data_IF_828714291608
#
_entry.id   IF_828714291608
#
_cell.length_a   1.000
_cell.length_b   1.000
_cell.length_c   1.000
_cell.angle_alpha   90.00
_cell.angle_beta   90.00
_cell.angle_gamma   90.00
#
_symmetry.space_group_name_H-M   'P 1'
#
loop_
_entity.id
_entity.type
_entity.pdbx_description
1 polymer ?
#
# COMPACT_ATOMS: atom_id res chain seq x y z
N UNK A 1 10.96 14.95 44.60
CA UNK A 1 11.10 15.56 43.47
C UNK A 1 11.13 14.39 42.64
N UNK A 2 10.21 14.16 41.74
CA UNK A 2 10.20 13.17 40.04
C UNK A 2 11.78 13.52 39.42
N UNK A 3 12.04 12.40 39.08
CA UNK A 3 12.67 12.98 37.28
C UNK A 3 12.45 11.49 36.69
N UNK A 4 12.10 11.16 35.51
CA UNK A 4 11.88 10.18 35.05
C UNK A 4 12.70 10.15 33.78
N UNK A 5 13.76 8.80 33.04
CA UNK A 5 14.08 9.05 31.94
C UNK A 5 13.28 8.26 30.89
N UNK A 6 12.42 9.29 30.09
CA UNK A 6 12.60 9.12 28.51
C UNK A 6 14.07 9.64 27.77
N UNK A 7 13.94 8.91 26.98
CA UNK A 7 13.63 7.22 25.73
C UNK A 7 14.43 6.93 24.81
N UNK A 8 15.27 6.11 24.69
CA UNK A 8 15.55 5.50 23.03
C UNK A 8 15.19 3.93 23.42
N UNK A 9 13.57 4.24 23.15
CA UNK A 9 13.01 2.80 23.38
C UNK A 9 13.75 2.41 21.89
N UNK A 10 14.30 0.96 21.84
CA UNK A 10 14.49 0.20 20.56
C UNK A 10 13.23 -0.25 20.18
N UNK A 11 12.90 -0.49 18.74
CA UNK A 11 11.20 -0.02 18.69
C UNK A 11 10.92 -1.84 18.52
N UNK A 12 9.98 -2.05 19.47
CA UNK A 12 9.71 -3.17 20.17
C UNK A 12 8.79 -4.01 19.27
N UNK A 13 8.47 -5.25 18.92
CA UNK A 13 8.06 -6.18 17.97
C UNK A 13 6.53 -5.39 17.94
N UNK A 14 5.77 -5.11 19.07
CA UNK A 14 4.53 -4.16 19.36
C UNK A 14 4.72 -3.20 18.53
N UNK A 15 5.51 -1.87 18.30
CA UNK A 15 5.46 -0.65 17.56
C UNK A 15 5.62 -1.45 15.96
N UNK A 16 6.33 -2.46 15.47
CA UNK A 16 6.13 -2.58 14.32
C UNK A 16 4.33 -3.38 13.66
N UNK A 17 4.06 -4.17 14.79
CA UNK A 17 2.53 -4.70 14.45
C UNK A 17 1.53 -3.32 14.08
N UNK A 18 1.91 -2.30 15.31
CA UNK A 18 1.02 -0.86 15.22
C UNK A 18 1.33 0.14 13.90
N UNK A 19 2.88 -0.04 13.84
CA UNK A 19 2.82 0.80 12.19
C UNK A 19 2.11 0.30 11.09
N UNK A 20 1.64 -1.33 11.24
CA UNK A 20 0.73 -2.36 10.07
C UNK A 20 -0.82 -2.02 10.57
N UNK A 21 -1.22 -1.57 11.64
CA UNK A 21 -2.70 -1.43 12.11
C UNK A 21 -2.87 -0.45 11.91
N UNK A 22 -2.57 0.84 12.19
CA UNK A 22 -3.28 2.06 12.43
C UNK A 22 -2.68 2.69 11.06
N UNK A 23 -3.53 3.88 10.28
CA UNK A 23 -3.41 4.85 9.19
C UNK A 23 -2.26 5.94 9.92
N UNK A 24 -0.95 6.33 9.19
CA UNK A 24 -0.80 7.80 9.79
C UNK A 24 -2.08 8.70 9.59
N UNK A 25 -2.45 9.08 11.10
CA UNK A 25 -3.02 10.04 11.04
C UNK A 25 -2.33 11.40 10.95
N UNK A 26 -2.23 12.70 10.19
CA UNK A 26 -1.89 13.76 9.72
C UNK A 26 -2.57 14.70 11.06
N UNK A 27 -1.73 14.84 11.84
CA UNK A 27 -1.82 15.52 13.15
C UNK A 27 -1.49 16.88 12.67
N UNK A 28 -1.58 17.87 11.87
CA UNK A 28 -1.21 19.44 12.22
C UNK A 28 -2.20 19.93 12.38
N UNK A 29 -2.39 19.68 13.68
CA UNK A 29 -4.06 21.38 14.15
C UNK A 29 -3.88 21.38 15.82
N UNK A 30 -3.16 22.20 16.28
CA UNK A 30 -3.47 22.74 17.62
C UNK A 30 -2.21 23.39 18.50
N UNK A 31 -2.16 24.36 18.53
CA UNK A 31 -1.19 25.21 19.67
C UNK A 31 0.13 24.96 20.23
N UNK A 32 0.80 26.41 19.93
CA UNK A 32 1.25 27.45 20.69
C UNK A 32 1.80 28.92 20.23
N UNK A 33 1.16 29.40 20.03
CA UNK A 33 1.60 31.21 19.99
C UNK A 33 2.28 31.93 20.73
N UNK A 34 3.13 32.51 20.66
CA UNK A 34 3.60 33.67 21.66
C UNK A 34 4.60 34.43 21.36
N UNK A 35 4.88 35.74 20.99
CA UNK A 35 5.61 36.82 21.26
C UNK A 35 7.17 37.58 20.65
N UNK A 36 6.34 38.63 19.92
CA UNK A 36 6.76 39.30 18.72
C UNK A 36 8.05 40.20 19.29
N UNK A 37 9.20 40.35 18.81
CA UNK A 37 9.95 41.75 18.67
C UNK A 37 11.30 41.91 17.58
N UNK A 38 11.40 43.40 17.20
CA UNK A 38 12.07 43.34 15.09
C UNK A 38 13.30 44.06 15.34
N UNK A 39 13.65 44.08 13.91
CA UNK A 39 14.69 45.04 13.60
C UNK A 39 16.14 44.61 13.71
N UNK A 40 17.13 45.22 12.69
CA UNK A 40 16.52 45.77 11.35
C UNK A 40 18.46 44.83 10.58
N UNK A 41 18.24 45.45 9.24
CA UNK A 41 19.42 44.72 8.09
C UNK A 41 20.46 45.06 7.73
N UNK A 42 21.71 44.58 7.44
CA UNK A 42 22.57 45.16 6.80
C UNK A 42 22.76 44.21 5.41
N UNK A 43 23.30 45.12 4.59
CA UNK A 43 23.50 44.59 2.78
C UNK A 43 25.11 43.89 2.50
N UNK A 44 25.27 43.87 1.63
CA UNK A 44 26.21 43.65 0.72
C UNK A 44 27.03 42.02 0.66
N UNK A 45 26.91 41.67 -0.50
CA UNK A 45 27.98 41.31 -1.49
C UNK A 45 28.85 39.96 -1.15
N UNK A 46 29.09 38.85 -1.96
CA UNK A 46 29.09 38.65 -3.25
C UNK A 46 29.78 37.37 -3.71
N UNK A 47 29.99 36.34 -4.71
CA UNK A 47 29.94 35.26 -5.31
C UNK A 47 29.71 33.93 -4.23
N UNK A 48 29.46 32.97 -4.77
CA UNK A 48 30.02 32.15 -5.71
C UNK A 48 28.94 31.52 -6.49
N UNK A 49 28.64 30.65 -7.86
CA UNK A 49 28.06 30.47 -8.84
C UNK A 49 27.24 28.99 -8.89
N UNK A 50 26.60 28.50 -9.76
CA UNK A 50 26.00 27.40 -10.48
C UNK A 50 24.78 27.18 -9.98
N UNK A 51 23.80 27.79 -10.73
CA UNK A 51 22.33 26.06 -10.54
C UNK A 51 21.64 26.77 -12.10
N UNK A 52 21.55 25.90 -13.13
CA UNK A 52 21.02 24.66 -14.12
C UNK A 52 19.86 25.94 -14.29
N UNK A 53 19.49 26.12 -15.40
CA UNK A 53 18.35 26.18 -16.52
C UNK A 53 16.82 26.32 -15.34
N UNK A 54 15.96 27.27 -15.89
CA UNK A 54 14.50 27.21 -15.82
C UNK A 54 13.85 28.20 -17.07
N UNK A 55 13.50 27.80 -18.69
CA UNK A 55 13.57 28.09 -19.81
C UNK A 55 11.80 28.20 -19.16
N UNK A 56 11.08 29.92 -19.32
CA UNK A 56 10.07 29.94 -19.17
C UNK A 56 9.37 30.16 -20.74
N UNK A 57 8.35 29.07 -20.47
CA UNK A 57 7.61 29.69 -22.26
C UNK A 57 6.82 30.55 -22.24
N UNK A 58 6.67 31.19 -22.74
CA UNK A 58 5.61 32.50 -23.46
C UNK A 58 4.52 32.62 -24.00
N UNK A 59 3.07 32.59 -23.59
CA UNK A 59 2.37 33.08 -23.82
C UNK A 59 2.13 34.24 -24.49
N UNK A 60 2.08 34.30 -26.08
CA UNK A 60 1.82 35.04 -26.92
C UNK A 60 0.11 35.25 -27.39
N UNK A 61 -0.74 35.30 -27.16
CA UNK A 61 -1.66 35.24 -27.57
C UNK A 61 -2.18 37.00 -28.24
N UNK A 62 -1.85 36.60 -29.66
CA UNK A 62 -2.66 37.64 -30.39
C UNK A 62 -4.02 38.46 -30.32
N UNK A 63 -4.13 39.49 -30.37
CA UNK A 63 -5.27 40.86 -30.08
C UNK A 63 -5.74 40.91 -31.48
N UNK A 64 -7.12 40.63 -31.92
CA UNK A 64 -7.41 40.89 -33.37
C UNK A 64 -8.34 42.20 -33.46
N UNK A 65 -7.69 42.97 -34.35
CA UNK A 65 -7.66 44.82 -34.76
C UNK A 65 -9.48 44.09 -36.13
N UNK A 66 -9.87 45.10 -35.66
CA UNK A 66 -11.69 45.36 -35.96
C UNK A 66 -11.09 46.54 -37.00
N UNK A 67 -11.99 46.24 -38.29
CA UNK A 67 -12.12 46.91 -39.43
C UNK A 67 -13.18 46.93 -39.84
N UNK A 68 -14.28 47.38 -39.46
CA UNK A 68 -15.63 47.69 -40.43
C UNK A 68 -15.65 48.72 -41.37
N UNK A 69 -16.13 48.64 -42.82
CA UNK A 69 -16.57 49.78 -43.74
C UNK A 69 -16.32 49.50 -44.73
N UNK A 70 -17.44 48.75 -45.48
CA UNK A 70 -18.79 49.05 -46.53
C UNK A 70 -17.80 49.28 -47.94
N UNK A 71 -18.36 48.46 -48.73
CA UNK A 71 -19.47 48.83 -50.26
C UNK A 71 -18.53 48.82 -51.83
N UNK A 72 -18.83 47.57 -52.66
CA UNK A 72 -18.40 48.00 -53.90
C UNK A 72 -19.32 46.92 -54.42
N UNK A 73 -20.59 46.32 -55.07
CA UNK A 73 -20.88 44.91 -55.72
C UNK A 73 -20.24 44.72 -57.26
N UNK A 74 -20.17 43.38 -57.19
CA UNK A 74 -20.39 42.86 -58.15
C UNK A 74 -19.73 41.67 -58.91
N UNK A 75 -20.76 40.17 -58.50
CA UNK A 75 -20.22 38.98 -59.62
C UNK A 75 -19.73 38.22 -59.52
N UNK A 76 -19.86 36.93 -59.54
CA UNK A 76 -19.87 35.88 -59.57
C UNK A 76 -18.41 34.74 -59.74
N UNK A 77 -18.18 34.02 -58.67
CA UNK A 77 -18.15 32.64 -58.86
C UNK A 77 -18.57 31.78 -57.55
N UNK A 78 -19.82 30.98 -57.43
CA UNK A 78 -20.01 30.05 -56.78
C UNK A 78 -19.09 28.67 -56.66
N UNK A 79 -17.75 29.15 -56.18
CA UNK A 79 -17.06 27.73 -55.86
C UNK A 79 -17.34 27.40 -54.37
N UNK A 80 -18.07 26.48 -54.00
CA UNK A 80 -18.08 25.39 -52.51
C UNK A 80 -16.67 25.40 -52.17
N UNK A 81 -16.15 26.39 -51.20
CA UNK A 81 -15.23 25.66 -50.63
C UNK A 81 -15.36 24.66 -49.27
N UNK A 82 -15.23 23.50 -50.49
CA UNK A 82 -15.51 22.36 -49.80
C UNK A 82 -14.98 22.09 -48.30
N UNK A 83 -14.99 22.26 -46.94
CA UNK A 83 -14.14 22.31 -45.96
C UNK A 83 -13.41 20.88 -45.85
N UNK A 84 -11.79 21.00 -45.95
CA UNK A 84 -11.92 19.78 -46.64
C UNK A 84 -12.12 18.10 -44.83
N UNK A 85 -12.72 17.48 -45.48
CA UNK A 85 -13.67 16.04 -44.62
C UNK A 85 -12.07 16.06 -43.78
N UNK A 86 -12.24 15.95 -42.44
CA UNK A 86 -11.54 15.22 -41.09
C UNK A 86 -11.19 14.57 -41.78
N UNK A 87 -10.42 13.74 -42.44
CA UNK A 87 -10.10 12.46 -42.57
C UNK A 87 -9.72 11.24 -41.23
N UNK A 88 -11.19 10.28 -40.91
CA UNK A 88 -10.94 9.60 -39.65
C UNK A 88 -10.04 8.64 -40.32
N UNK A 89 -9.71 7.87 -39.16
CA UNK A 89 -8.79 6.56 -39.68
C UNK A 89 -8.93 5.85 -38.25
N UNK A 90 -9.82 4.54 -38.35
CA UNK A 90 -10.28 3.54 -37.63
C UNK A 90 -8.54 2.87 -36.83
N UNK A 91 -8.77 2.85 -35.49
CA UNK A 91 -7.50 2.19 -35.13
C UNK A 91 -7.66 1.52 -33.74
N UNK A 92 -6.97 0.12 -33.62
CA UNK A 92 -7.35 -0.86 -32.51
C UNK A 92 -6.49 0.20 -31.39
N UNK A 93 -6.96 0.05 -30.13
CA UNK A 93 -6.41 0.29 -28.77
C UNK A 93 -7.10 -0.39 -27.99
N UNK A 94 -6.23 -1.35 -27.04
CA UNK A 94 -6.50 -2.68 -26.16
C UNK A 94 -7.78 -3.39 -26.86
N UNK A 95 -7.77 -3.27 -28.31
CA UNK A 95 -8.61 -3.95 -28.43
C UNK A 95 -10.17 -3.97 -29.07
N UNK A 96 -10.41 -2.31 -28.65
CA UNK A 96 -11.33 -1.84 -29.52
C UNK A 96 -11.19 -0.75 -30.52
N UNK A 97 -11.78 -0.53 -31.38
CA UNK A 97 -11.89 -0.13 -32.64
C UNK A 97 -12.44 1.70 -32.72
N UNK A 98 -11.37 2.46 -32.53
CA UNK A 98 -12.00 4.13 -32.17
C UNK A 98 -11.20 4.12 -33.60
N UNK A 99 -11.83 5.24 -34.06
CA UNK A 99 -11.86 6.19 -35.24
C UNK A 99 -11.27 8.06 -34.90
N UNK A 100 -10.09 7.45 -35.19
CA UNK A 100 -9.33 8.72 -35.09
C UNK A 100 -8.85 9.65 -35.98
N UNK A 101 -8.77 11.01 -36.10
CA UNK A 101 -7.86 11.70 -36.93
C UNK A 101 -6.61 11.41 -37.21
N UNK A 102 -6.31 11.93 -38.57
CA UNK A 102 -4.45 11.80 -38.68
C UNK A 102 -3.47 12.44 -37.56
N UNK A 103 -3.98 14.10 -37.35
CA UNK A 103 -3.30 14.33 -36.11
C UNK A 103 -3.16 13.42 -34.91
N UNK A 104 -4.30 13.16 -34.38
CA UNK A 104 -4.18 12.53 -33.52
C UNK A 104 -3.82 10.90 -33.40
N UNK A 105 -3.47 10.20 -34.52
CA UNK A 105 -2.38 9.49 -34.99
C UNK A 105 -0.91 9.65 -34.85
N UNK A 106 -0.52 10.38 -35.47
CA UNK A 106 0.58 11.35 -35.10
C UNK A 106 0.94 11.96 -33.87
N UNK A 107 0.03 12.24 -33.31
CA UNK A 107 0.70 12.64 -31.89
C UNK A 107 0.06 11.87 -30.61
N UNK A 108 -0.54 10.52 -31.20
CA UNK A 108 -0.42 9.33 -30.05
C UNK A 108 0.88 8.46 -30.51
N UNK A 109 1.55 8.37 -31.67
CA UNK A 109 2.52 7.99 -32.19
C UNK A 109 4.39 8.51 -31.33
N UNK A 110 4.10 9.46 -31.47
CA UNK A 110 4.94 10.73 -30.80
C UNK A 110 4.93 10.51 -29.33
N UNK A 111 3.62 10.53 -28.76
CA UNK A 111 3.69 10.02 -27.25
C UNK A 111 4.24 8.89 -26.57
N UNK A 112 3.77 7.85 -27.80
CA UNK A 112 4.15 6.67 -27.33
C UNK A 112 5.56 6.59 -27.21
N UNK A 113 6.08 6.91 -28.59
CA UNK A 113 7.61 6.49 -28.81
C UNK A 113 8.26 7.70 -27.40
N UNK A 114 8.01 8.99 -27.13
CA UNK A 114 8.42 9.07 -25.39
C UNK A 114 8.08 9.02 -24.66
N UNK A 115 6.94 8.26 -24.54
CA UNK A 115 6.63 7.79 -23.18
C UNK A 115 7.29 6.39 -23.15
N UNK A 116 7.81 5.54 -24.33
CA UNK A 116 8.55 4.12 -24.36
C UNK A 116 10.22 4.73 -23.68
N UNK A 117 10.59 5.66 -24.28
CA UNK A 117 11.97 6.09 -24.43
C UNK A 117 11.83 6.62 -22.82
N UNK A 118 11.15 7.67 -22.31
CA UNK A 118 11.44 8.14 -21.34
C UNK A 118 11.26 6.63 -19.82
N UNK A 119 10.47 5.64 -20.62
CA UNK A 119 10.20 4.85 -19.41
C UNK A 119 11.30 3.81 -19.47
N UNK A 120 11.97 3.32 -20.36
CA UNK A 120 13.16 2.59 -20.64
C UNK A 120 14.14 3.70 -19.77
N UNK A 121 14.34 5.02 -20.22
CA UNK A 121 15.04 5.48 -19.54
C UNK A 121 15.20 5.49 -18.22
N UNK A 122 13.69 5.68 -17.36
CA UNK A 122 13.61 5.45 -16.03
C UNK A 122 14.05 4.41 -15.12
N UNK A 123 13.49 3.34 -16.59
CA UNK A 123 14.04 1.65 -15.89
C UNK A 123 15.79 1.65 -15.92
N UNK A 124 16.49 2.23 -16.31
CA UNK A 124 17.87 2.20 -17.25
C UNK A 124 18.29 2.93 -15.81
N UNK A 125 17.82 3.95 -15.15
CA UNK A 125 18.14 4.90 -13.99
C UNK A 125 17.88 4.38 -12.59
N UNK A 126 16.57 3.42 -12.27
CA UNK A 126 16.29 2.74 -11.54
C UNK A 126 17.09 1.75 -11.12
N UNK A 127 17.81 1.26 -12.34
CA UNK A 127 18.83 0.02 -12.26
C UNK A 127 19.69 -0.08 -11.80
N UNK A 128 20.11 1.27 -12.42
CA UNK A 128 21.77 1.94 -12.00
C UNK A 128 21.78 2.34 -10.72
N UNK A 129 20.86 3.11 -10.24
CA UNK A 129 20.86 3.53 -8.48
C UNK A 129 20.47 2.25 -8.13
N UNK A 130 19.77 1.17 -7.91
CA UNK A 130 20.00 -0.20 -7.20
C UNK A 130 21.14 -0.93 -7.24
N UNK A 131 21.72 -0.83 -8.23
CA UNK A 131 22.92 -1.47 -8.35
C UNK A 131 24.40 -0.74 -7.41
N UNK A 132 24.17 0.86 -7.55
CA UNK A 132 25.05 1.33 -6.79
C UNK A 132 24.33 1.33 -5.40
N UNK A 133 23.28 0.99 -5.34
CA UNK A 133 22.94 1.29 -3.63
C UNK A 133 23.56 -0.28 -3.07
N UNK A 134 23.26 -1.06 -4.12
CA UNK A 134 23.72 -2.51 -3.61
C UNK A 134 25.50 -2.51 -3.76
N UNK A 135 26.16 -2.17 -4.61
CA UNK A 135 27.51 -1.66 -4.02
C UNK A 135 28.18 -0.97 -2.67
N UNK A 136 27.28 0.34 -2.45
CA UNK A 136 27.32 1.00 -1.23
C UNK A 136 27.16 0.08 -0.23
N UNK A 137 26.23 -0.97 0.13
CA UNK A 137 25.94 -2.04 0.91
C UNK A 137 26.79 -2.39 0.53
N UNK A 138 27.40 -3.58 0.04
CA UNK A 138 28.82 -4.08 -0.16
C UNK A 138 29.94 -3.85 0.62
N UNK A 139 30.18 -2.14 0.20
CA UNK A 139 31.42 -1.80 0.51
C UNK A 139 31.05 -1.54 2.07
N UNK A 140 30.02 -1.29 2.68
CA UNK A 140 29.76 -0.98 4.11
C UNK A 140 30.07 -2.37 4.93
N UNK A 141 29.20 -3.31 4.11
CA UNK A 141 29.99 -4.30 4.78
C UNK A 141 31.15 -5.05 4.92
N UNK A 142 31.67 -4.77 3.95
CA UNK A 142 33.24 -5.27 3.60
C UNK A 142 34.23 -4.00 4.95
N UNK A 143 33.49 -2.56 4.92
CA UNK A 143 34.55 -1.49 5.52
C UNK A 143 33.84 -2.02 7.57
N UNK A 144 32.60 -2.50 7.42
CA UNK A 144 32.17 -3.05 9.16
C UNK A 144 32.70 -4.56 9.36
N UNK A 145 33.10 -5.25 8.59
CA UNK A 145 33.96 -6.57 8.59
C UNK A 145 35.74 -6.14 9.00
N UNK A 146 36.28 -5.33 8.02
CA UNK A 146 37.62 -4.71 8.40
C UNK A 146 38.09 -4.23 10.05
N UNK A 147 36.52 -3.40 10.01
CA UNK A 147 36.50 -2.62 11.49
C UNK A 147 36.75 -3.70 12.34
N UNK A 148 35.97 -4.59 12.65
CA UNK A 148 36.07 -6.07 13.16
C UNK A 148 37.16 -6.82 13.55
N UNK A 149 37.61 -6.67 11.99
CA UNK A 149 39.19 -7.21 12.34
C UNK A 149 40.28 -6.32 12.95
N UNK A 150 40.48 -4.97 13.02
CA UNK A 150 41.15 -4.34 13.39
C UNK A 150 40.78 -4.69 14.74
N UNK A 151 39.66 -4.12 15.46
CA UNK A 151 39.02 -4.36 16.90
C UNK A 151 39.83 -5.91 17.01
N UNK A 152 39.79 -6.73 17.14
CA UNK A 152 40.17 -8.14 16.96
C UNK A 152 41.64 -8.12 17.53
N UNK A 153 42.39 -7.11 16.59
CA UNK A 153 44.08 -7.23 16.56
C UNK A 153 44.68 -6.29 17.72
N UNK A 154 43.85 -4.87 17.97
CA UNK A 154 43.91 -4.38 18.91
C UNK A 154 43.47 -5.30 20.65
N UNK A 155 42.56 -5.83 20.55
CA UNK A 155 42.29 -6.49 21.21
C UNK A 155 43.57 -7.83 21.74
N UNK A 156 43.81 -8.07 20.44
CA UNK A 156 44.68 -9.04 20.53
C UNK A 156 46.28 -8.98 21.11
N UNK A 157 46.50 -7.02 20.67
CA UNK A 157 47.67 -6.29 21.20
C UNK A 157 47.84 -5.88 22.69
N UNK A 158 47.00 -6.50 23.55
CA UNK A 158 46.66 -6.26 24.99
C UNK A 158 46.58 -5.04 25.84
N UNK A 159 46.17 -4.28 24.92
CA UNK A 159 45.39 -3.02 25.28
C UNK A 159 44.54 -2.86 26.82
N UNK A 160 43.63 -4.16 26.59
CA UNK A 160 42.17 -3.77 27.59
C UNK A 160 43.10 -3.80 28.92
N UNK A 161 44.47 -4.26 29.34
CA UNK A 161 45.05 -4.04 30.73
C UNK A 161 45.45 -3.23 30.99
N UNK A 162 45.45 -2.12 31.64
CA UNK A 162 46.31 -0.91 31.88
C UNK A 162 48.09 -0.98 32.41
N UNK A 163 48.95 -0.95 32.24
CA UNK A 163 50.10 -1.49 32.66
C UNK A 163 50.22 -1.01 34.08
N UNK A 164 51.12 -1.67 34.90
CA UNK A 164 51.08 -0.81 36.19
C UNK A 164 51.73 0.16 36.42
N UNK A 165 52.14 1.31 35.69
CA UNK A 165 52.81 2.55 35.97
C UNK A 165 53.92 2.58 36.83
N UNK A 166 53.23 2.36 38.05
CA UNK A 166 54.05 2.17 39.54
C UNK A 166 55.34 1.26 39.66
N UNK A 167 55.00 -0.12 39.34
CA UNK A 167 55.80 -0.90 38.75
C UNK A 167 56.94 -0.84 37.85
N UNK A 168 56.43 0.12 36.92
CA UNK A 168 57.57 0.38 35.78
C UNK A 168 58.27 1.34 36.22
N UNK A 169 57.91 2.23 36.78
CA UNK A 169 58.58 3.88 37.40
C UNK A 169 59.38 3.31 38.41
N UNK A 170 59.29 1.95 39.20
CA UNK A 170 61.03 1.56 39.52
C UNK A 170 61.87 1.02 39.02
N UNK A 171 61.52 0.74 37.58
CA UNK A 171 62.83 -0.11 36.61
C UNK A 171 62.73 0.53 36.05
N UNK A 172 62.12 1.28 35.00
CA UNK A 172 62.60 2.45 33.79
C UNK A 172 62.77 3.80 34.13
N UNK A 173 63.71 4.64 33.23
CA UNK A 173 63.86 5.75 33.43
C UNK A 173 62.70 6.63 33.29
N UNK A 174 62.46 7.84 34.26
CA UNK A 174 61.79 9.23 33.47
C UNK A 174 61.53 9.02 32.01
N UNK A 175 62.31 9.32 31.34
CA UNK A 175 61.94 9.58 29.50
C UNK A 175 61.38 8.17 29.36
N UNK A 176 61.78 6.99 29.49
CA UNK A 176 61.25 5.69 28.98
C UNK A 176 59.77 5.90 29.76
N UNK A 177 59.37 6.17 30.44
CA UNK A 177 57.90 5.92 31.24
C UNK A 177 57.60 6.90 30.54
N UNK A 178 57.69 8.24 30.09
CA UNK A 178 56.66 9.19 29.56
C UNK A 178 56.81 8.47 28.18
N UNK A 179 57.51 8.24 27.76
CA UNK A 179 57.09 7.91 25.97
C UNK A 179 56.28 6.45 25.91
N UNK A 180 56.19 5.72 26.77
CA UNK A 180 55.62 4.42 27.20
C UNK A 180 54.13 4.61 27.79
N UNK A 181 53.64 5.66 28.57
CA UNK A 181 52.94 6.05 28.71
C UNK A 181 52.27 6.99 27.49
N UNK A 182 52.57 7.92 26.88
CA UNK A 182 52.10 8.59 25.56
C UNK A 182 51.80 7.39 24.74
N UNK A 183 52.28 6.72 24.12
CA UNK A 183 52.17 5.30 23.40
C UNK A 183 51.03 5.21 23.51
N UNK A 184 51.14 4.34 24.98
CA UNK A 184 49.54 3.76 25.84
C UNK A 184 48.14 4.76 25.68
N UNK A 185 48.50 5.98 26.01
CA UNK A 185 47.35 6.86 25.82
C UNK A 185 46.83 6.93 24.41
N UNK A 186 48.09 7.01 23.14
CA UNK A 186 47.92 7.22 22.28
C UNK A 186 46.91 6.34 21.48
N UNK A 187 47.37 4.55 21.81
CA UNK A 187 46.89 3.18 21.49
C UNK A 187 45.33 3.41 21.99
N UNK A 188 44.95 3.85 23.29
CA UNK A 188 43.74 3.67 23.83
C UNK A 188 42.73 4.62 23.40
N UNK A 189 43.46 6.35 22.99
CA UNK A 189 42.23 6.96 22.04
C UNK A 189 42.23 6.83 20.53
N UNK A 190 43.17 5.24 20.48
CA UNK A 190 42.53 5.33 18.67
C UNK A 190 41.85 3.68 18.59
N UNK A 191 41.96 2.95 20.08
CA UNK A 191 40.84 2.08 20.40
C UNK A 191 39.24 2.62 20.65
N UNK A 192 39.51 3.65 21.03
CA UNK A 192 38.31 4.56 21.36
C UNK A 192 37.64 4.98 20.56
N UNK A 193 38.41 5.37 19.57
CA UNK A 193 37.82 6.02 17.68
C UNK A 193 37.59 4.47 17.05
N UNK A 194 37.88 3.64 16.63
CA UNK A 194 37.69 1.81 16.25
C UNK A 194 35.83 2.16 17.04
N UNK A 195 36.03 1.87 18.19
CA UNK A 195 34.74 1.25 18.68
C UNK A 195 34.01 2.26 18.61
N UNK A 196 33.84 3.72 18.68
CA UNK A 196 33.20 4.61 18.52
C UNK A 196 33.14 4.61 17.05
N UNK A 197 33.70 4.54 15.71
CA UNK A 197 33.19 3.99 14.33
C UNK A 197 32.08 2.87 14.41
N UNK A 198 33.04 1.55 15.02
CA UNK A 198 32.24 0.34 15.03
C UNK A 198 30.39 0.56 14.87
N UNK A 199 30.35 1.50 16.48
CA UNK A 199 28.92 1.27 16.79
C UNK A 199 28.05 2.78 15.74
N UNK A 200 29.02 3.44 15.48
CA UNK A 200 28.30 4.05 14.32
C UNK A 200 27.78 3.42 12.97
N UNK A 201 28.97 2.56 12.54
CA UNK A 201 28.29 1.84 11.14
C UNK A 201 27.12 0.75 11.79
N UNK A 202 26.90 0.01 13.08
CA UNK A 202 26.21 -1.52 13.02
C UNK A 202 24.97 -0.27 13.55
N UNK A 203 24.65 1.11 13.97
CA UNK A 203 23.64 2.27 14.49
C UNK A 203 23.21 2.16 12.65
N UNK A 204 23.90 2.58 11.87
CA UNK A 204 23.38 2.69 10.40
C UNK A 204 23.01 1.46 9.57
N UNK A 205 23.49 0.12 10.13
CA UNK A 205 23.23 -0.87 9.27
C UNK A 205 22.12 -1.66 10.01
N UNK A 206 21.57 -1.39 11.66
CA UNK A 206 20.43 -1.37 12.38
C UNK A 206 19.03 -0.86 11.48
N UNK A 207 19.42 0.49 11.33
CA UNK A 207 18.46 1.46 10.56
C UNK A 207 18.55 1.37 8.73
N UNK A 208 18.91 0.58 8.08
CA UNK A 208 18.58 -0.04 7.27
C UNK A 208 18.31 -1.06 7.44
N UNK A 209 18.28 -2.05 7.69
CA UNK A 209 17.37 -2.82 7.34
C UNK A 209 15.96 -3.04 8.44
N UNK A 210 15.89 -1.88 9.28
CA UNK A 210 14.67 -1.55 9.90
C UNK A 210 13.58 -1.07 8.64
N UNK A 211 13.98 -0.33 7.71
CA UNK A 211 14.02 0.71 6.89
C UNK A 211 13.46 -0.90 5.46
N UNK A 212 14.50 -1.79 5.41
CA UNK A 212 14.11 -3.00 4.36
C UNK A 212 12.94 -3.62 5.20
N UNK A 213 12.67 -3.81 6.37
CA UNK A 213 12.02 -4.85 6.66
C UNK A 213 10.38 -4.23 6.96
N UNK A 214 10.71 -2.83 7.05
CA UNK A 214 9.27 -1.88 6.71
C UNK A 214 8.93 -2.13 5.40
N UNK A 215 9.57 -1.98 4.39
CA UNK A 215 9.24 -2.13 3.32
C UNK A 215 8.85 -2.92 2.58
N UNK A 216 9.17 -4.28 3.27
CA UNK A 216 8.76 -5.55 3.03
C UNK A 216 7.39 -5.56 3.91
N UNK A 217 7.32 -5.24 5.16
CA UNK A 217 6.08 -5.60 5.19
C UNK A 217 4.95 -5.03 4.61
N UNK A 218 4.90 -3.57 4.16
CA UNK A 218 4.22 -2.87 3.47
C UNK A 218 3.79 -3.51 2.12
N UNK A 219 4.92 -3.95 1.75
CA UNK A 219 4.86 -5.20 0.27
C UNK A 219 3.65 -6.11 0.37
N UNK A 220 4.05 -6.95 1.36
CA UNK A 220 3.75 -8.20 1.77
C UNK A 220 1.87 -7.76 2.29
N UNK A 221 1.49 -6.96 3.07
CA UNK A 221 0.74 -5.97 3.20
C UNK A 221 -0.73 -5.93 2.36
N UNK A 222 0.19 -5.35 0.78
CA UNK A 222 -0.64 -5.15 -0.11
C UNK A 222 -0.91 -5.95 -1.00
N UNK A 223 0.02 -6.82 -1.24
CA UNK A 223 -0.09 -8.55 -1.57
C UNK A 223 -1.30 -9.39 -0.71
N UNK A 224 -1.32 -9.44 0.25
CA UNK A 224 -2.55 -9.81 1.63
C UNK A 224 -3.70 -9.52 1.27
N UNK A 225 -3.64 -7.76 1.07
CA UNK A 225 -5.15 -7.51 0.46
C UNK A 225 -5.59 -7.53 -1.03
N UNK A 226 -4.69 -8.08 -1.69
CA UNK A 226 -4.76 -8.24 -3.52
C UNK A 226 -5.29 -9.93 -3.37
N UNK A 227 -5.06 -10.56 -2.57
CA UNK A 227 -5.17 -11.99 -2.49
C UNK A 227 -6.20 -11.83 -1.47
N UNK A 228 -6.67 -11.47 -0.71
CA UNK A 228 -8.07 -11.39 0.00
C UNK A 228 -8.54 -10.15 0.52
N UNK A 229 -9.23 -9.88 -1.11
CA UNK A 229 -10.14 -8.61 -1.32
C UNK A 229 -10.98 -8.09 -0.51
N UNK A 230 -11.82 -9.40 0.53
CA UNK A 230 -12.59 -8.87 1.02
C UNK A 230 -12.44 -8.36 2.71
N UNK A 231 -10.57 -7.93 2.82
CA UNK A 231 -9.89 -7.66 3.73
C UNK A 231 -9.90 -5.81 3.55
N UNK A 232 -10.09 -5.59 2.02
CA UNK A 232 -9.73 -3.78 1.92
C UNK A 232 -11.14 -3.60 3.07
N UNK A 233 -11.74 -3.67 3.38
CA UNK A 233 -12.73 -3.16 4.31
C UNK A 233 -11.87 -3.39 5.57
N UNK A 234 -11.51 -2.37 6.59
CA UNK A 234 -10.81 -2.53 7.88
C UNK A 234 -11.55 -3.50 8.60
N UNK A 235 -13.10 -3.37 8.78
CA UNK A 235 -13.79 -3.22 10.09
C UNK A 235 -13.53 -5.20 9.70
N UNK A 236 -14.00 -5.58 8.28
CA UNK A 236 -13.98 -6.87 8.11
C UNK A 236 -12.84 -7.90 8.02
N UNK A 237 -11.68 -7.02 7.73
CA UNK A 237 -10.59 -7.55 8.03
C UNK A 237 -10.26 -7.45 9.49
N UNK A 238 -10.58 -6.67 10.54
CA UNK A 238 -10.19 -6.80 12.12
C UNK A 238 -11.30 -8.07 12.57
N UNK A 239 -12.12 -8.19 12.11
CA UNK A 239 -13.11 -9.50 12.66
C UNK A 239 -12.90 -10.77 12.02
N UNK A 240 -12.53 -11.21 10.88
CA UNK A 240 -12.18 -11.94 10.31
C UNK A 240 -10.63 -12.64 10.79
N UNK A 241 -9.78 -11.16 10.82
CA UNK A 241 -8.27 -11.50 11.71
C UNK A 241 -8.31 -12.07 12.79
N UNK A 242 -9.40 -11.50 13.77
CA UNK A 242 -9.52 -12.66 14.88
C UNK A 242 -9.79 -13.54 15.01
N UNK A 243 -10.89 -13.68 14.61
CA UNK A 243 -11.68 -15.32 13.98
C UNK A 243 -10.26 -16.26 13.86
N UNK A 244 -9.50 -15.92 12.34
CA UNK A 244 -8.37 -16.53 11.57
C UNK A 244 -7.07 -16.96 13.05
N UNK A 245 -7.18 -15.82 13.55
CA UNK A 245 -6.43 -16.10 14.80
C UNK A 245 -6.64 -17.45 16.14
N UNK A 246 -7.97 -17.05 16.04
CA UNK A 246 -8.50 -17.79 17.64
C UNK A 246 -8.88 -18.96 16.75
N UNK A 247 -8.66 -19.15 14.81
CA UNK A 247 -9.17 -21.08 14.16
C UNK A 247 -7.38 -21.13 14.88
N UNK A 248 -6.43 -20.58 14.02
CA UNK A 248 -4.83 -21.16 13.81
C UNK A 248 -4.35 -21.51 16.00
N UNK A 249 -4.73 -20.84 16.69
CA UNK A 249 -4.46 -21.17 18.45
C UNK A 249 -5.29 -22.47 18.68
N UNK A 250 -6.49 -22.37 18.45
CA UNK A 250 -6.95 -23.15 18.97
C UNK A 250 -7.54 -24.83 18.00
N UNK A 251 -7.21 -24.81 16.61
CA UNK A 251 -7.52 -26.08 16.00
C UNK A 251 -5.91 -26.55 15.45
N UNK A 252 -5.14 -25.25 14.88
CA UNK A 252 -3.75 -26.02 14.32
C UNK A 252 -3.13 -26.48 15.44
N UNK A 253 -2.81 -25.57 16.91
CA UNK A 253 -1.53 -24.76 17.83
C UNK A 253 -0.44 -23.99 17.69
N UNK A 254 -0.90 -23.20 16.72
CA UNK A 254 0.05 -22.47 16.38
C UNK A 254 -0.05 -21.60 17.85
N UNK A 255 1.26 -21.22 18.06
CA UNK A 255 1.60 -20.45 19.24
C UNK A 255 1.21 -18.44 18.95
N UNK A 256 0.83 -17.63 20.10
CA UNK A 256 0.54 -16.39 19.85
C UNK A 256 2.21 -15.47 19.22
N UNK A 257 3.56 -15.82 19.14
CA UNK A 257 4.91 -15.31 19.36
C UNK A 257 4.79 -16.43 17.48
N UNK A 258 4.01 -17.39 17.23
CA UNK A 258 4.37 -17.93 15.51
C UNK A 258 2.94 -16.53 14.40
N UNK A 259 2.13 -16.43 15.27
CA UNK A 259 0.91 -15.57 14.59
C UNK A 259 1.40 -14.44 14.63
N UNK A 260 2.10 -13.80 15.91
CA UNK A 260 2.59 -12.46 15.52
C UNK A 260 3.86 -12.38 14.81
N UNK A 261 4.27 -12.75 14.33
CA UNK A 261 5.74 -12.93 13.54
C UNK A 261 5.33 -13.52 12.22
N UNK A 262 3.69 -14.15 11.67
CA UNK A 262 3.28 -14.56 10.24
C UNK A 262 3.32 -13.03 9.59
N UNK A 263 4.15 -12.62 8.83
CA UNK A 263 3.91 -11.60 8.49
C UNK A 263 3.88 -11.91 6.51
N UNK A 264 4.16 -13.42 6.28
CA UNK A 264 3.65 -13.89 4.74
C UNK A 264 2.10 -13.79 4.03
N UNK A 265 1.89 -12.97 3.18
CA UNK A 265 0.98 -13.17 2.72
C UNK A 265 0.30 -14.49 2.23
N UNK A 266 1.35 -14.71 1.93
CA UNK A 266 0.62 -16.79 1.23
C UNK A 266 0.05 -17.22 2.65
N UNK A 267 0.85 -17.38 3.51
CA UNK A 267 0.56 -18.28 4.85
C UNK A 267 -0.74 -17.49 5.61
N UNK A 268 -0.74 -16.57 5.55
CA UNK A 268 -2.27 -16.02 5.95
C UNK A 268 -3.52 -16.25 4.80
N UNK A 269 -3.02 -15.80 3.50
CA UNK A 269 -3.98 -16.77 2.26
C UNK A 269 -4.60 -18.17 3.07
N UNK A 270 -3.29 -18.85 2.85
CA UNK A 270 -3.98 -20.24 3.23
C UNK A 270 -4.51 -20.84 4.25
N UNK A 271 -4.36 -20.02 5.49
CA UNK A 271 -5.14 -20.26 6.72
C UNK A 271 -6.38 -19.51 6.89
N UNK A 272 -6.63 -18.42 6.12
CA UNK A 272 -7.97 -18.02 5.92
C UNK A 272 -8.77 -18.60 4.89
N UNK A 273 -8.33 -19.17 4.17
CA UNK A 273 -9.18 -20.35 3.09
C UNK A 273 -9.52 -21.73 4.32
N UNK A 274 -8.80 -21.91 4.72
CA UNK A 274 -8.58 -23.36 5.74
C UNK A 274 -9.32 -23.08 6.93
N UNK A 275 -9.89 -21.68 7.75
CA UNK A 275 -10.92 -21.31 8.57
C UNK A 275 -12.07 -21.22 7.45
N UNK A 276 -12.43 -20.38 6.57
CA UNK A 276 -13.98 -20.53 5.95
C UNK A 276 -13.86 -21.94 5.12
N UNK A 277 -12.94 -23.09 4.78
CA UNK A 277 -13.42 -24.20 4.78
C UNK A 277 -14.09 -24.98 6.20
N UNK A 278 -13.53 -25.23 6.75
CA UNK A 278 -14.02 -25.31 8.41
C UNK A 278 -15.00 -25.40 8.73
N UNK A 279 -15.00 -23.39 8.46
CA UNK A 279 -16.82 -23.05 9.36
C UNK A 279 -17.65 -23.12 8.14
N UNK A 280 -17.79 -23.23 7.01
CA UNK A 280 -18.64 -24.05 6.06
C UNK A 280 -18.83 -25.77 5.93
N UNK A 281 -17.83 -26.12 6.22
CA UNK A 281 -17.83 -27.72 7.02
C UNK A 281 -18.90 -27.89 8.07
N UNK A 282 -18.68 -26.97 8.95
CA UNK A 282 -19.13 -26.76 10.01
C UNK A 282 -20.56 -26.31 10.21
N UNK A 283 -21.11 -25.39 9.59
CA UNK A 283 -22.38 -24.75 9.12
C UNK A 283 -22.99 -25.84 8.08
N UNK A 284 -22.25 -26.95 7.57
CA UNK A 284 -23.41 -27.30 6.18
C UNK A 284 -24.36 -28.28 6.83
N UNK A 285 -24.11 -29.09 7.94
CA UNK A 285 -25.29 -29.94 8.48
C UNK A 285 -26.29 -29.38 9.03
N UNK A 286 -26.21 -27.94 9.82
CA UNK A 286 -27.51 -26.62 10.19
C UNK A 286 -28.05 -26.72 8.77
N UNK A 287 -27.83 -26.05 7.75
CA UNK A 287 -28.12 -25.75 6.06
C UNK A 287 -28.61 -26.75 6.19
N UNK A 288 -28.63 -27.87 5.97
CA UNK A 288 -29.22 -29.40 5.29
C UNK A 288 -29.85 -29.84 6.21
N UNK A 289 -30.27 -29.28 7.74
CA UNK A 289 -31.59 -29.24 8.69
C UNK A 289 -32.56 -28.28 8.73
N UNK A 290 -31.61 -26.96 8.47
CA UNK A 290 -33.20 -25.77 7.41
C UNK A 290 -33.38 -26.08 6.44
N UNK A 291 -33.17 -26.46 5.26
CA UNK A 291 -33.81 -26.74 4.29
C UNK A 291 -34.83 -27.80 4.12
N UNK A 292 -34.42 -29.29 5.10
CA UNK A 292 -35.39 -30.24 5.22
C UNK A 292 -36.44 -29.49 6.08
N UNK A 293 -36.32 -28.73 6.95
CA UNK A 293 -37.20 -28.03 7.33
C UNK A 293 -38.44 -27.19 6.89
N UNK A 294 -37.98 -26.64 6.15
CA UNK A 294 -38.49 -25.24 4.99
C UNK A 294 -39.48 -26.08 4.42
N UNK A 295 -40.78 -25.85 4.11
CA UNK A 295 -42.10 -26.31 3.67
C UNK A 295 -41.97 -26.45 2.23
N UNK A 296 -41.94 -27.40 1.84
CA UNK A 296 -41.79 -27.77 0.51
C UNK A 296 -42.93 -26.76 -0.64
N UNK A 297 -42.41 -26.36 -1.38
CA UNK A 297 -42.93 -25.36 -2.30
C UNK A 297 -44.33 -26.57 -2.82
N UNK A 298 -45.38 -25.92 -2.76
CA UNK A 298 -46.83 -26.61 -3.31
C UNK A 298 -46.03 -26.94 -4.93
N UNK A 299 -46.32 -28.23 -5.27
CA UNK A 299 -45.71 -28.06 -6.34
C UNK A 299 -46.59 -28.15 -7.26
N UNK A 300 -46.84 -27.04 -8.82
CA UNK A 300 -47.49 -27.02 -9.21
C UNK A 300 -48.48 -27.74 -9.77
N UNK A 301 -49.26 -27.50 -9.25
CA UNK A 301 -50.52 -28.30 -9.15
C UNK A 301 -50.97 -28.59 -10.69
N UNK A 302 -51.52 -29.65 -10.79
CA UNK A 302 -51.82 -29.98 -12.18
C UNK A 302 -52.81 -29.31 -12.18
N UNK A 303 -52.98 -29.18 -13.71
CA UNK A 303 -53.98 -28.31 -14.20
C UNK A 303 -55.35 -28.78 -13.96
N UNK A 304 -56.22 -28.69 -13.08
CA UNK A 304 -57.57 -29.14 -12.97
C UNK A 304 -58.33 -29.54 -14.06
N UNK A 305 -58.66 -30.75 -14.38
CA UNK A 305 -59.37 -31.21 -15.19
C UNK A 305 -60.56 -30.36 -15.45
N UNK A 306 -61.25 -29.88 -16.78
CA UNK A 306 -62.68 -29.42 -16.73
C UNK A 306 -63.43 -30.20 -15.78
N UNK A 307 -63.40 -31.26 -16.18
CA UNK A 307 -64.62 -32.40 -14.78
C UNK A 307 -64.08 -32.18 -13.41
N UNK A 308 -63.21 -31.62 -13.33
CA UNK A 308 -62.96 -31.36 -11.58
C UNK A 308 -63.09 -30.30 -11.39
N UNK A 309 -63.05 -28.98 -12.28
CA UNK A 309 -63.28 -27.87 -11.86
C UNK A 309 -65.14 -27.47 -11.79
N UNK A 310 -66.36 -28.11 -13.01
CA UNK A 310 -67.22 -28.51 -12.47
C UNK A 310 -67.77 -29.29 -12.03
N UNK A 311 -67.07 -30.38 -10.87
CA UNK A 311 -67.26 -31.43 -9.96
C UNK A 311 -67.35 -30.03 -8.54
N UNK A 312 -66.64 -29.63 -9.00
CA UNK A 312 -65.99 -28.87 -7.14
C UNK A 312 -66.97 -27.38 -7.36
N UNK A 313 -67.57 -26.76 -8.29
CA UNK A 313 -68.53 -25.69 -8.85
C UNK A 313 -69.54 -25.85 -8.85
N UNK A 314 -70.11 -27.29 -8.70
CA UNK A 314 -71.63 -27.80 -8.10
C UNK A 314 -71.18 -28.21 -6.48
N UNK A 315 -70.26 -28.83 -6.11
CA UNK A 315 -70.66 -28.79 -4.82
C UNK A 315 -70.41 -27.74 -4.19
N UNK A 316 -70.02 -26.68 -4.47
CA UNK A 316 -69.86 -25.34 -3.87
C UNK A 316 -70.72 -24.79 -3.83
N UNK A 317 -71.75 -24.88 -5.16
CA UNK A 317 -73.42 -24.11 -5.19
C UNK A 317 -73.86 -25.15 -4.09
N UNK A 318 -74.28 -26.42 -4.33
CA UNK A 318 -74.64 -27.82 -3.58
C UNK A 318 -74.04 -27.06 -1.74
N UNK A 319 -73.30 -26.71 -1.37
CA UNK A 319 -73.14 -26.43 -0.28
C UNK A 319 -73.94 -24.42 0.26
N UNK A 320 -74.01 -23.99 -0.88
CA UNK A 320 -74.48 -22.94 -0.41
C UNK A 320 -75.84 -22.69 -0.94
N UNK A 321 -76.20 -23.51 -1.57
CA UNK A 321 -78.03 -24.29 -1.08
C UNK A 321 -77.96 -25.12 -0.02
N UNK A 322 -77.13 -25.92 0.46
CA UNK A 322 -77.54 -26.22 1.81
C UNK A 322 -77.37 -24.96 3.02
N UNK A 323 -76.69 -24.11 2.86
CA UNK A 323 -76.43 -23.06 3.79
C UNK A 323 -77.43 -21.99 4.05
N UNK A 324 -78.07 -21.79 2.78
CA UNK A 324 -78.68 -20.27 2.66
C UNK A 324 -80.31 -20.58 2.17
N UNK A 325 -80.58 -21.94 1.95
CA UNK A 325 -81.83 -22.68 1.61
C UNK A 325 -82.97 -21.35 0.58
N UNK A 326 -82.60 -20.84 -0.06
CA UNK A 326 -83.00 -20.13 -1.06
C UNK A 326 -83.61 -20.56 -2.36
N UNK A 327 -84.47 -20.00 -3.33
CA UNK A 327 -84.91 -21.12 -4.37
C UNK A 327 -83.73 -19.93 -5.00
N UNK A 328 -83.00 -18.74 -5.37
CA UNK A 328 -82.19 -18.38 -6.60
C UNK A 328 -80.49 -19.46 -5.92
N UNK A 329 -80.26 -19.83 -4.49
CA UNK A 329 -79.07 -21.25 -4.51
C UNK A 329 -79.68 -22.71 -5.41
N UNK A 330 -80.74 -22.87 -5.26
CA UNK A 330 -81.61 -23.83 -5.51
C UNK A 330 -80.97 -23.76 -7.18
N UNK A 331 -81.54 -22.65 -7.89
CA UNK A 331 -81.20 -22.70 -9.34
C UNK A 331 -80.38 -22.71 -9.93
N UNK A 332 -78.82 -21.77 -9.13
CA UNK A 332 -77.52 -21.92 -9.05
C UNK A 332 -77.16 -23.38 -9.40
N UNK A 333 -77.43 -24.23 -8.43
CA UNK A 333 -77.29 -25.38 -8.07
C UNK A 333 -77.44 -26.37 -9.54
N UNK A 334 -78.66 -25.80 -9.94
CA UNK A 334 -79.49 -26.65 -11.24
C UNK A 334 -78.54 -26.74 -12.47
N UNK A 335 -78.11 -25.11 -12.52
CA UNK A 335 -77.70 -24.46 -13.61
C UNK A 335 -76.20 -25.12 -13.86
N UNK A 336 -75.38 -25.82 -12.39
CA UNK A 336 -74.14 -25.95 -12.85
C UNK A 336 -73.97 -27.70 -12.80
N UNK A 337 -74.35 -27.81 -14.11
CA UNK A 337 -73.74 -29.39 -15.48
C UNK A 337 -72.43 -29.34 -15.37
#
# INVERSE_FOLDING_TARGET
>A
MSDNPQGTGEITLNDAVSLLVTPPEDTVAGEQEEAIAPQPPEDETSQVEDDTAEEAIEDEIGEVEDDEGEDAYEADDEEEDEEPLEQVYTVKVDGEDIEVTLDELQNGYSRQQAYTKRSMELAEQRKAFEAEQAEVTQLRDAYAQQLDQLAAQIQQAGLQQEPDWRALAETMSERDLFLAKAEYDQQKEYQKQVEAEQKRVAAEQARENEKKMRVHLEEQRADMLNRIPAWQDTDIRETERQQVITYAQRRIGFSEEEIASATDARAIELLYKAWRWDTLQDKAPAAKKRTRKAPKMAKAGRPKTKREVANRSRQDARKRFEAAGTVDAALDYLMSK
#
